data_IF_524651072030
#
_entry.id   IF_524651072030
#
_cell.length_a   1.000
_cell.length_b   1.000
_cell.length_c   1.000
_cell.angle_alpha   90.00
_cell.angle_beta   90.00
_cell.angle_gamma   90.00
#
_symmetry.space_group_name_H-M   'P 1'
#
loop_
_entity.id
_entity.type
_entity.pdbx_description
1 polymer ?
#
# COMPACT_ATOMS: atom_id res chain seq x y z
N UNK A 1 -13.86 -0.37 -0.19
CA UNK A 1 -14.10 -0.03 1.34
C UNK A 1 -14.15 1.38 1.66
N UNK A 2 -15.69 1.44 2.17
CA UNK A 2 -16.01 3.01 2.39
C UNK A 2 -15.25 3.51 3.51
N UNK A 3 -14.94 2.63 4.77
CA UNK A 3 -14.35 2.97 5.83
C UNK A 3 -12.52 3.47 5.76
N UNK A 4 -12.28 3.38 4.52
CA UNK A 4 -10.82 3.78 3.88
C UNK A 4 -10.84 5.05 3.18
N UNK A 5 -11.77 5.85 3.02
CA UNK A 5 -11.89 7.00 2.26
C UNK A 5 -11.47 8.51 3.06
N UNK A 6 -11.18 9.19 2.51
CA UNK A 6 -10.24 10.30 3.35
C UNK A 6 -8.94 9.92 4.29
N UNK A 7 -8.77 8.63 4.04
CA UNK A 7 -7.28 8.12 4.99
C UNK A 7 -8.11 7.79 5.85
N UNK A 8 -9.10 6.71 5.80
CA UNK A 8 -9.74 5.86 6.96
C UNK A 8 -11.19 6.44 7.53
N UNK A 9 -11.73 7.60 7.20
CA UNK A 9 -13.19 7.98 7.31
C UNK A 9 -13.03 9.49 7.75
N UNK A 10 -12.34 10.05 6.95
CA UNK A 10 -11.88 11.73 6.78
C UNK A 10 -10.93 11.52 7.77
N UNK A 11 -10.20 10.86 8.72
CA UNK A 11 -8.58 10.94 9.56
C UNK A 11 -7.66 11.86 9.35
N UNK A 12 -7.49 11.70 7.68
CA UNK A 12 -6.38 11.88 6.80
C UNK A 12 -5.14 11.48 6.50
N UNK A 13 -5.04 10.24 7.59
CA UNK A 13 -3.94 9.50 7.53
C UNK A 13 -3.52 8.72 6.24
N UNK A 14 -2.99 7.39 5.96
CA UNK A 14 -2.50 6.36 4.87
C UNK A 14 -3.81 6.40 4.09
N UNK A 15 -3.71 6.91 2.95
CA UNK A 15 -4.38 7.44 1.70
C UNK A 15 -5.19 6.07 1.35
N UNK A 16 -6.61 5.69 1.21
CA UNK A 16 -7.83 5.13 1.20
C UNK A 16 -7.21 3.90 0.21
N UNK A 17 -6.57 4.51 -1.21
CA UNK A 17 -6.51 3.21 -2.41
C UNK A 17 -5.01 2.70 -1.67
N UNK A 18 -3.97 3.36 -1.10
CA UNK A 18 -2.65 2.55 -1.14
C UNK A 18 -3.47 1.53 -0.08
N UNK A 19 -3.42 1.53 1.31
CA UNK A 19 -4.58 0.54 2.40
C UNK A 19 -5.62 -0.43 1.61
N UNK A 20 -6.51 -0.29 0.47
CA UNK A 20 -6.90 -1.08 -0.23
C UNK A 20 -6.17 -1.64 -1.11
N UNK A 21 -5.36 -1.41 -1.89
CA UNK A 21 -4.09 -1.79 -2.84
C UNK A 21 -3.31 -2.93 -1.69
N UNK A 22 -2.90 -2.62 -0.29
CA UNK A 22 -1.76 -3.54 0.60
C UNK A 22 -3.10 -4.31 1.03
N UNK A 23 -4.67 -3.88 1.18
CA UNK A 23 -5.38 -5.43 1.24
C UNK A 23 -5.31 -6.59 0.41
N UNK A 24 -5.75 -6.00 -0.67
CA UNK A 24 -5.89 -7.27 -2.13
C UNK A 24 -4.50 -8.03 -1.94
N UNK A 25 -3.36 -7.17 -1.95
CA UNK A 25 -1.99 -8.00 -2.14
C UNK A 25 -2.13 -8.87 -0.94
N UNK A 26 -2.98 -8.51 0.11
CA UNK A 26 -2.78 -9.13 1.58
C UNK A 26 -3.44 -10.60 1.46
N UNK A 27 -4.48 -10.48 0.48
CA UNK A 27 -5.06 -11.59 0.11
C UNK A 27 -4.05 -12.52 -1.41
N UNK A 28 -3.49 -11.83 -1.45
CA UNK A 28 -2.85 -13.15 -2.68
C UNK A 28 -1.19 -13.50 -2.20
N UNK A 29 -0.51 -12.83 -0.85
CA UNK A 29 0.57 -13.16 -0.72
C UNK A 29 0.56 -13.28 0.98
N UNK A 30 -0.59 -12.68 1.93
CA UNK A 30 -0.59 -13.04 3.27
C UNK A 30 -0.50 -14.17 3.80
N UNK A 31 0.09 -14.32 5.19
CA UNK A 31 0.36 -15.57 5.51
C UNK A 31 -1.05 -16.28 5.19
N UNK A 32 -1.15 -17.57 5.11
CA UNK A 32 -2.10 -18.79 5.28
C UNK A 32 -1.91 -19.34 6.67
N UNK A 33 -1.22 -19.75 6.97
CA UNK A 33 -0.64 -20.41 8.66
C UNK A 33 -0.03 -19.62 9.50
N UNK A 34 -0.45 -20.14 10.80
CA UNK A 34 0.42 -19.71 11.87
C UNK A 34 2.17 -20.42 12.03
N UNK A 35 3.05 -19.36 12.19
CA UNK A 35 4.27 -19.69 12.23
C UNK A 35 4.67 -20.47 13.15
N UNK A 36 5.51 -21.77 13.58
CA UNK A 36 5.78 -22.82 14.13
C UNK A 36 6.31 -21.90 15.49
N UNK A 37 7.17 -21.13 15.66
CA UNK A 37 8.03 -20.90 15.93
C UNK A 37 8.63 -19.00 15.92
N UNK A 38 9.16 -18.54 16.88
CA UNK A 38 9.28 -17.21 16.09
C UNK A 38 10.36 -17.04 14.81
N UNK A 39 11.40 -17.83 15.29
CA UNK A 39 12.45 -17.59 13.96
C UNK A 39 11.87 -18.05 12.27
N UNK A 40 10.78 -18.80 12.41
CA UNK A 40 10.04 -19.62 11.43
C UNK A 40 9.15 -17.92 11.07
N UNK A 41 8.50 -17.42 12.22
CA UNK A 41 7.98 -15.83 11.83
C UNK A 41 8.74 -15.04 11.25
N UNK A 42 10.04 -14.87 11.93
CA UNK A 42 10.56 -13.54 11.59
C UNK A 42 11.44 -14.01 9.90
N UNK A 43 11.59 -15.03 9.33
CA UNK A 43 12.06 -15.47 7.98
C UNK A 43 10.89 -15.46 7.38
N UNK A 44 10.04 -15.81 7.42
CA UNK A 44 8.46 -15.55 6.62
C UNK A 44 8.66 -14.02 6.44
N UNK A 45 8.70 -12.95 7.46
CA UNK A 45 8.80 -11.94 7.54
C UNK A 45 9.80 -10.89 6.44
N UNK A 46 10.83 -10.93 7.10
CA UNK A 46 12.20 -10.99 7.01
C UNK A 46 13.04 -10.89 5.69
N UNK A 47 12.89 -12.16 5.92
CA UNK A 47 14.07 -12.96 4.90
C UNK A 47 14.10 -12.93 3.36
N UNK A 48 14.66 -13.22 2.85
CA UNK A 48 14.96 -13.43 1.26
C UNK A 48 14.53 -14.17 0.67
N UNK A 49 13.16 -14.63 -0.02
CA UNK A 49 12.17 -13.80 0.01
C UNK A 49 11.30 -13.53 1.16
N UNK A 50 10.58 -12.28 1.55
CA UNK A 50 10.43 -12.25 3.11
C UNK A 50 8.98 -10.98 2.36
N UNK A 51 7.84 -11.66 3.03
CA UNK A 51 6.93 -10.49 2.68
C UNK A 51 6.97 -9.10 2.86
N UNK A 52 7.54 -8.87 4.25
CA UNK A 52 7.71 -6.98 4.44
C UNK A 52 8.63 -6.32 3.32
N UNK A 53 9.33 -7.52 2.49
CA UNK A 53 10.28 -6.43 1.71
C UNK A 53 9.19 -6.19 0.65
N UNK A 54 8.18 -7.13 0.53
CA UNK A 54 7.01 -7.09 -1.06
C UNK A 54 6.26 -5.88 -0.56
N UNK A 55 5.56 -5.87 0.33
CA UNK A 55 4.81 -4.98 0.82
C UNK A 55 5.62 -3.76 1.23
N UNK A 56 6.37 -3.76 1.12
CA UNK A 56 7.13 -1.91 2.03
C UNK A 56 7.86 -1.84 0.47
N UNK A 57 7.78 -2.61 -0.56
CA UNK A 57 7.83 -1.79 -2.56
C UNK A 57 6.57 -0.81 -2.86
N UNK A 58 5.00 -1.27 -2.62
CA UNK A 58 4.13 -0.49 -2.69
C UNK A 58 3.94 0.79 -2.18
N UNK A 59 3.73 1.43 -0.43
CA UNK A 59 4.15 2.39 -0.48
C UNK A 59 5.25 3.41 -1.17
N UNK A 60 6.51 2.79 -1.06
CA UNK A 60 7.62 3.51 -1.38
C UNK A 60 7.53 4.24 -2.57
N UNK A 61 6.81 2.88 -3.78
CA UNK A 61 6.35 3.67 -5.03
C UNK A 61 5.25 4.37 -4.99
N UNK A 62 4.25 4.29 -4.24
CA UNK A 62 3.43 5.37 -4.40
C UNK A 62 3.51 6.47 -3.55
N UNK A 63 4.30 6.79 -2.90
CA UNK A 63 5.09 8.13 -2.46
C UNK A 63 5.89 8.44 -3.14
N UNK A 64 7.34 8.10 -4.09
CA UNK A 64 7.29 8.45 -5.15
C UNK A 64 6.74 8.86 -6.38
N UNK A 65 5.47 8.10 -6.99
CA UNK A 65 4.71 9.03 -7.64
C UNK A 65 4.15 10.10 -6.81
N UNK A 66 3.54 10.13 -5.93
CA UNK A 66 2.54 11.23 -5.40
C UNK A 66 3.29 12.28 -4.37
N UNK A 67 4.43 11.80 -4.06
CA UNK A 67 5.25 12.91 -3.34
C UNK A 67 4.36 12.33 -1.48
N UNK A 68 3.62 12.18 -1.31
CA UNK A 68 3.01 11.44 0.09
C UNK A 68 2.48 9.98 0.27
N UNK A 69 2.05 9.08 1.42
CA UNK A 69 1.50 8.27 1.54
C UNK A 69 -0.12 8.79 2.84
N UNK A 70 0.24 10.19 3.17
CA UNK A 70 -1.24 10.56 3.73
C UNK A 70 -2.17 11.15 2.97
N UNK A 71 -3.18 10.60 3.27
CA UNK A 71 -4.02 11.73 2.50
C UNK A 71 -4.61 13.06 2.87
N UNK A 72 -4.14 13.77 3.98
CA UNK A 72 -4.25 15.10 3.80
C UNK A 72 -3.48 15.59 3.55
N UNK A 73 -2.17 15.16 3.49
CA UNK A 73 -1.31 16.03 2.55
C UNK A 73 -1.54 15.98 1.00
N UNK A 74 -1.80 14.60 0.36
CA UNK A 74 -2.45 14.48 -1.16
C UNK A 74 -3.33 15.54 -1.20
N UNK A 75 -4.09 15.57 -0.17
CA UNK A 75 -5.93 16.22 -1.04
C UNK A 75 -5.59 17.83 -0.35
N UNK A 76 -4.30 18.21 0.27
CA UNK A 76 -4.36 19.71 1.21
C UNK A 76 -5.35 20.97 0.38
N UNK A 77 -5.00 20.98 -0.93
CA UNK A 77 -5.01 21.87 -2.12
C UNK A 77 -7.07 21.85 -1.98
N UNK A 78 -7.62 20.61 -2.21
CA UNK A 78 -9.14 20.77 -1.76
C UNK A 78 -9.44 21.08 -0.06
N UNK A 79 -8.90 21.77 0.76
CA UNK A 79 -9.72 21.24 1.92
C UNK A 79 -10.84 22.07 2.04
N UNK A 80 -10.58 23.23 1.59
CA UNK A 80 -12.29 23.93 1.63
C UNK A 80 -12.83 23.88 0.61
N UNK A 81 -12.65 22.82 -0.40
CA UNK A 81 -13.59 22.82 -1.53
C UNK A 81 -13.89 20.98 -1.84
N UNK A 82 -13.64 20.24 -0.34
CA UNK A 82 -13.86 19.33 -0.89
C UNK A 82 -15.26 18.40 -1.51
N UNK A 83 -14.93 17.49 -2.07
CA UNK A 83 -15.45 16.63 -2.98
C UNK A 83 -15.62 17.79 -3.99
N UNK A 84 -14.88 18.99 -4.46
CA UNK A 84 -15.21 19.31 -5.74
C UNK A 84 -14.36 17.85 -6.99
N UNK A 85 -15.45 18.91 -8.33
CA UNK A 85 -14.93 17.64 -9.24
C UNK A 85 -12.93 17.41 -9.36
N UNK A 86 -12.42 18.20 -9.00
CA UNK A 86 -10.38 18.23 -8.92
C UNK A 86 -10.45 17.31 -8.28
N UNK A 87 -10.96 17.12 -6.82
CA UNK A 87 -10.37 16.58 -5.46
C UNK A 87 -11.00 14.99 -6.17
N UNK A 88 -12.33 14.71 -6.69
CA UNK A 88 -12.70 13.83 -7.01
C UNK A 88 -11.89 13.01 -7.84
N UNK A 89 -11.74 13.80 -9.34
CA UNK A 89 -10.64 13.28 -10.33
C UNK A 89 -9.30 12.45 -9.91
N UNK A 90 -8.94 12.95 -9.01
CA UNK A 90 -7.55 13.28 -8.33
C UNK A 90 -7.41 11.68 -7.18
N UNK A 91 -8.75 11.46 -6.63
CA UNK A 91 -8.75 10.69 -5.84
C UNK A 91 -9.03 9.32 -6.46
N UNK A 92 -9.74 9.76 -7.55
CA UNK A 92 -9.75 8.19 -8.68
C UNK A 92 -8.59 7.90 -9.07
N UNK A 93 -7.49 9.06 -9.51
CA UNK A 93 -6.25 8.67 -9.80
C UNK A 93 -5.34 7.99 -9.25
N UNK A 94 -5.54 8.29 -7.87
CA UNK A 94 -4.73 7.74 -7.10
C UNK A 94 -5.19 6.19 -6.37
N UNK A 95 -6.41 5.62 -6.66
CA UNK A 95 -6.67 4.49 -7.01
C UNK A 95 -6.93 3.62 -8.01
N UNK A 96 -6.77 4.29 -9.33
CA UNK A 96 -6.57 3.37 -10.50
C UNK A 96 -4.85 3.03 -10.84
N UNK A 97 -3.95 3.92 -9.92
CA UNK A 97 -2.75 4.06 -10.27
C UNK A 97 -2.65 2.90 -9.02
N UNK A 98 -2.95 3.09 -7.73
CA UNK A 98 -2.82 2.13 -6.51
C UNK A 98 -2.90 0.63 -7.10
N UNK A 99 -4.31 0.63 -7.69
CA UNK A 99 -5.13 -1.04 -8.21
C UNK A 99 -3.89 -1.52 -9.36
N UNK A 100 -3.62 -0.72 -10.12
CA UNK A 100 -2.30 -0.91 -11.60
C UNK A 100 -0.88 -1.72 -10.76
N UNK A 101 -0.75 -0.66 -9.67
CA UNK A 101 0.85 -1.46 -9.03
C UNK A 101 0.53 -2.71 -8.01
N UNK A 102 -0.58 -2.85 -7.30
CA UNK A 102 -1.07 -3.68 -6.62
C UNK A 102 -1.23 -4.79 -7.71
N UNK A 103 -2.05 -4.84 -8.98
CA UNK A 103 -2.03 -5.75 -9.66
C UNK A 103 -0.93 -6.55 -10.44
N UNK A 104 0.45 -5.63 -10.90
CA UNK A 104 1.65 -5.82 -11.67
C UNK A 104 2.14 -6.70 -10.24
N UNK A 105 2.11 -6.79 -9.02
CA UNK A 105 2.96 -7.37 -7.60
C UNK A 105 2.05 -8.31 -7.93
N UNK A 106 0.66 -8.87 -8.16
CA UNK A 106 -0.29 -9.85 -7.52
C UNK A 106 -0.34 -10.86 -8.89
N UNK A 107 0.16 -10.33 -10.50
CA UNK A 107 -0.24 -11.37 -11.20
C UNK A 107 0.86 -10.92 -12.21
N UNK A 108 1.54 -12.33 -13.05
CA UNK A 108 1.76 -13.54 -12.09
C UNK A 108 2.35 -13.26 -10.77
N UNK A 109 2.15 -14.44 -9.77
CA UNK A 109 2.36 -14.34 -8.42
C UNK A 109 3.55 -14.95 -8.69
N UNK A 110 4.50 -13.73 -7.84
CA UNK A 110 5.94 -14.06 -7.67
C UNK A 110 6.49 -13.63 -6.72
N UNK A 111 6.44 -14.29 -5.53
CA UNK A 111 6.82 -13.97 -3.78
C UNK A 111 8.76 -13.91 -4.50
N UNK A 112 9.23 -14.77 -4.77
CA UNK A 112 10.68 -14.91 -5.14
C UNK A 112 11.08 -13.92 -5.33
N UNK A 113 10.81 -12.83 -6.65
CA UNK A 113 10.56 -11.82 -7.20
C UNK A 113 10.59 -10.50 -6.21
N UNK A 114 9.45 -10.07 -5.67
CA UNK A 114 9.15 -8.98 -5.02
C UNK A 114 9.37 -9.30 -3.62
N UNK A 115 9.38 -10.47 -3.12
CA UNK A 115 9.82 -10.69 -1.88
C UNK A 115 11.05 -10.08 -1.88
N UNK A 116 12.41 -10.24 -2.18
CA UNK A 116 13.87 -10.97 -2.57
C UNK A 116 14.12 -9.05 -2.93
N UNK A 117 13.24 -8.28 -3.23
CA UNK A 117 14.15 -6.50 -3.33
C UNK A 117 14.85 -5.82 -2.19
N UNK A 118 15.62 -5.13 -2.58
CA UNK A 118 15.96 -4.23 -1.04
C UNK A 118 14.53 -3.84 -0.64
N UNK A 119 14.90 -3.26 0.76
CA UNK A 119 13.46 -2.48 1.11
C UNK A 119 13.84 -0.84 0.68
N UNK A 120 13.01 -0.22 0.44
CA UNK A 120 12.11 0.98 0.41
C UNK A 120 13.06 2.28 1.61
N UNK A 121 12.21 2.74 1.30
CA UNK A 121 12.20 3.73 2.84
C UNK A 121 11.43 2.63 3.95
N UNK A 122 12.28 2.60 5.67
CA UNK A 122 11.63 1.61 6.04
C UNK A 122 11.47 2.89 7.80
N UNK A 123 10.78 2.60 8.56
CA UNK A 123 10.35 2.85 9.72
C UNK A 123 11.80 3.39 10.13
N UNK A 124 12.46 4.09 10.88
CA UNK A 124 13.49 4.55 11.77
C UNK A 124 13.31 3.21 13.14
#
# INVERSE_FOLDING_TARGET
MTGFGGGGGLFGDTCGALVGAMAALGAVYGRRDLPTDSKAAKQEMYGQPGLYRLFNQLPNEFKQRFGSTQCRLLTSQWRKTWLCKDHLHFCRHLVIEAAGLAAEMAVPKDLARWGSLPFGTQHP
#
